data_IF_784011463731
#
_entry.id   IF_784011463731
#
_cell.length_a   1.000
_cell.length_b   1.000
_cell.length_c   1.000
_cell.angle_alpha   90.00
_cell.angle_beta   90.00
_cell.angle_gamma   90.00
#
_symmetry.space_group_name_H-M   'P 1'
#
loop_
_entity.id
_entity.type
_entity.pdbx_description
1 polymer ?
#
# COMPACT_ATOMS: atom_id res chain seq x y z
N UNK A 1 -73.39 -20.81 -35.38
CA UNK A 1 -73.90 -20.79 -33.59
C UNK A 1 -72.47 -21.41 -33.29
N UNK A 2 -71.21 -20.21 -32.11
CA UNK A 2 -71.86 -19.43 -31.50
C UNK A 2 -70.70 -18.28 -31.35
N UNK A 3 -71.23 -17.33 -31.39
CA UNK A 3 -70.50 -16.16 -31.02
C UNK A 3 -70.47 -16.43 -29.62
N UNK A 4 -69.92 -15.46 -28.71
CA UNK A 4 -68.96 -14.25 -28.90
C UNK A 4 -67.66 -14.85 -27.06
N UNK A 5 -66.88 -14.06 -27.21
CA UNK A 5 -66.27 -13.03 -26.15
C UNK A 5 -65.09 -12.32 -26.18
N UNK A 6 -65.36 -10.91 -26.50
CA UNK A 6 -64.00 -10.19 -26.32
C UNK A 6 -63.67 -9.77 -24.62
N UNK A 7 -62.01 -9.75 -24.75
CA UNK A 7 -61.55 -8.55 -23.69
C UNK A 7 -60.30 -7.91 -24.27
N UNK A 8 -60.84 -6.36 -24.82
CA UNK A 8 -59.79 -5.64 -25.55
C UNK A 8 -59.02 -5.32 -24.07
N UNK A 9 -57.76 -5.30 -24.00
CA UNK A 9 -56.65 -4.09 -22.84
C UNK A 9 -55.79 -3.40 -24.02
N UNK A 10 -55.72 -2.89 -24.00
CA UNK A 10 -55.15 -1.26 -24.67
C UNK A 10 -53.85 -1.45 -24.40
N UNK A 11 -52.72 -1.00 -25.16
CA UNK A 11 -51.66 -1.50 -25.07
C UNK A 11 -51.28 0.25 -24.76
N UNK A 12 -50.72 0.50 -23.65
CA UNK A 12 -49.89 1.82 -23.40
C UNK A 12 -48.52 1.28 -23.53
N UNK A 13 -48.11 2.02 -24.74
CA UNK A 13 -46.56 2.24 -25.21
C UNK A 13 -45.27 3.09 -23.85
N UNK A 14 -45.24 2.54 -22.95
CA UNK A 14 -44.06 2.63 -22.45
C UNK A 14 -42.91 2.37 -22.91
N UNK A 15 -42.66 3.73 -23.82
CA UNK A 15 -40.98 4.05 -23.88
C UNK A 15 -40.02 3.82 -22.65
N UNK A 16 -39.54 2.88 -22.39
CA UNK A 16 -38.30 2.99 -21.72
C UNK A 16 -37.26 3.02 -22.45
N UNK A 17 -36.62 4.00 -22.71
CA UNK A 17 -35.26 4.70 -22.70
C UNK A 17 -34.41 3.58 -22.14
N UNK A 18 -34.08 2.27 -22.42
CA UNK A 18 -32.67 1.46 -22.08
C UNK A 18 -31.72 2.26 -22.14
N UNK A 19 -30.91 3.41 -20.95
CA UNK A 19 -29.50 3.86 -21.34
C UNK A 19 -28.95 2.42 -20.76
N UNK A 20 -28.07 2.21 -21.92
CA UNK A 20 -26.60 1.67 -21.92
C UNK A 20 -25.69 1.60 -20.88
N UNK A 21 -26.17 1.82 -19.87
CA UNK A 21 -24.52 1.93 -18.97
C UNK A 21 -23.90 1.08 -19.14
N UNK A 22 -22.76 1.62 -20.24
CA UNK A 22 -21.86 1.06 -20.29
C UNK A 22 -20.97 0.37 -18.75
N UNK A 23 -21.28 -0.59 -18.39
CA UNK A 23 -20.77 -1.38 -17.54
C UNK A 23 -19.18 -1.25 -17.83
N UNK A 24 -18.21 -0.89 -17.28
CA UNK A 24 -16.48 -0.58 -17.29
C UNK A 24 -16.29 -1.83 -16.86
N UNK A 25 -15.64 -3.02 -17.99
CA UNK A 25 -15.63 -4.12 -17.58
C UNK A 25 -14.26 -4.22 -16.43
N UNK A 26 -14.54 -4.70 -15.11
CA UNK A 26 -13.25 -4.24 -14.54
C UNK A 26 -13.56 -5.51 -13.18
N UNK A 27 -12.28 -6.65 -13.64
CA UNK A 27 -11.12 -5.88 -12.96
C UNK A 27 -10.22 -5.58 -14.33
N UNK A 28 -8.92 -5.35 -14.25
CA UNK A 28 -7.85 -5.11 -15.26
C UNK A 28 -7.89 -6.72 -15.81
N UNK A 29 -7.59 -7.07 -16.65
CA UNK A 29 -7.43 -8.74 -16.74
C UNK A 29 -5.67 -8.72 -15.82
N UNK A 30 -5.20 -9.88 -15.17
CA UNK A 30 -4.34 -10.15 -15.28
C UNK A 30 -3.77 -10.42 -16.29
N UNK A 31 -2.91 -9.78 -17.09
CA UNK A 31 -1.58 -9.93 -18.29
C UNK A 31 -0.74 -10.73 -17.70
N UNK A 32 0.04 -12.12 -18.38
CA UNK A 32 0.69 -12.93 -17.96
C UNK A 32 2.30 -12.13 -18.40
N UNK A 33 2.02 -10.99 -18.78
CA UNK A 33 3.21 -9.70 -18.55
C UNK A 33 2.82 -8.41 -18.58
N UNK A 34 3.86 -7.31 -18.35
CA UNK A 34 4.14 -6.66 -17.84
C UNK A 34 3.73 -5.63 -18.90
N UNK A 35 3.19 -4.41 -19.25
CA UNK A 35 2.92 -3.72 -20.28
C UNK A 35 4.54 -3.06 -20.54
N UNK A 36 4.91 -3.36 -21.61
CA UNK A 36 6.64 -2.33 -21.32
C UNK A 36 6.31 -0.97 -21.92
N UNK A 37 5.09 -0.21 -22.26
CA UNK A 37 5.25 0.77 -22.26
C UNK A 37 3.17 1.01 -21.94
N UNK A 38 3.09 2.33 -21.21
CA UNK A 38 1.94 2.72 -21.16
C UNK A 38 1.63 4.00 -21.63
N UNK A 39 0.35 4.69 -21.66
CA UNK A 39 0.24 5.62 -22.08
C UNK A 39 0.77 6.93 -21.26
N UNK A 40 0.81 8.05 -21.82
CA UNK A 40 1.99 9.35 -21.89
C UNK A 40 3.29 9.40 -21.63
N UNK A 41 3.91 7.99 -22.71
CA UNK A 41 5.22 8.41 -22.74
C UNK A 41 6.26 7.47 -22.02
N UNK A 42 5.24 6.46 -20.68
CA UNK A 42 6.56 5.84 -19.95
C UNK A 42 6.47 4.57 -20.31
N UNK A 43 7.83 4.14 -19.98
CA UNK A 43 8.16 3.05 -20.24
C UNK A 43 8.55 1.70 -19.02
N UNK A 44 8.19 1.04 -19.08
CA UNK A 44 8.60 -0.09 -17.43
C UNK A 44 10.37 -0.08 -17.45
N UNK A 45 11.06 0.10 -16.65
CA UNK A 45 11.52 -0.06 -15.93
C UNK A 45 12.28 -0.79 -14.96
N UNK A 46 11.33 -1.32 -13.83
CA UNK A 46 11.44 -2.43 -13.02
C UNK A 46 10.49 -2.92 -12.84
N UNK A 47 10.08 -4.50 -12.56
CA UNK A 47 8.96 -4.74 -11.84
C UNK A 47 9.22 -6.06 -11.15
N UNK A 48 8.30 -6.58 -10.84
CA UNK A 48 7.94 -8.30 -10.30
C UNK A 48 6.84 -8.27 -10.08
N UNK A 49 5.97 -9.39 -11.07
CA UNK A 49 5.08 -9.99 -11.24
C UNK A 49 4.34 -11.27 -10.14
N UNK A 50 5.49 -11.64 -9.12
CA UNK A 50 5.28 -12.92 -8.54
C UNK A 50 4.92 -14.04 -9.36
N UNK A 51 5.01 -14.57 -10.44
CA UNK A 51 4.65 -15.73 -11.12
C UNK A 51 5.80 -16.79 -10.87
N UNK A 52 6.76 -16.80 -10.00
CA UNK A 52 7.10 -17.76 -9.25
C UNK A 52 6.80 -18.21 -8.05
N UNK A 53 6.56 -19.94 -7.60
CA UNK A 53 6.14 -19.69 -6.39
C UNK A 53 7.26 -20.42 -5.20
N UNK A 54 6.59 -20.08 -3.94
CA UNK A 54 8.38 -20.04 -2.85
C UNK A 54 8.56 -18.83 -2.58
N UNK A 55 10.12 -18.77 -2.35
CA UNK A 55 10.49 -17.24 -1.64
C UNK A 55 10.80 -16.29 -2.57
N UNK A 56 10.69 -14.96 -2.36
CA UNK A 56 10.90 -13.65 -3.35
C UNK A 56 12.26 -13.94 -3.64
N UNK A 57 12.53 -13.21 -5.08
CA UNK A 57 13.97 -12.98 -5.65
C UNK A 57 14.64 -12.20 -4.91
N UNK A 58 15.79 -12.66 -4.58
CA UNK A 58 16.76 -12.30 -3.54
C UNK A 58 17.91 -11.35 -4.20
N UNK A 59 17.67 -11.29 -5.71
CA UNK A 59 18.01 -10.07 -6.48
C UNK A 59 17.48 -9.03 -5.93
N UNK A 60 15.84 -8.96 -5.53
CA UNK A 60 14.70 -7.99 -6.01
C UNK A 60 14.45 -7.76 -4.38
N UNK A 61 14.50 -8.33 -3.59
CA UNK A 61 14.09 -8.15 -2.46
C UNK A 61 14.68 -8.50 -1.14
N UNK A 62 14.78 -7.47 0.15
CA UNK A 62 15.30 -7.81 1.24
C UNK A 62 14.12 -7.95 2.59
N UNK A 63 14.70 -8.56 3.63
CA UNK A 63 13.26 -8.35 4.94
C UNK A 63 14.16 -7.30 5.60
N UNK A 64 13.39 -6.61 6.53
CA UNK A 64 13.64 -6.64 7.90
C UNK A 64 13.30 -7.62 8.86
N UNK A 65 13.80 -7.48 9.65
CA UNK A 65 13.94 -8.48 11.12
C UNK A 65 13.70 -8.27 12.00
N UNK A 66 12.72 -8.59 12.72
CA UNK A 66 12.62 -8.26 14.09
C UNK A 66 11.46 -7.08 14.63
N UNK A 67 11.51 -7.03 15.96
CA UNK A 67 10.79 -5.38 15.94
C UNK A 67 11.44 -4.16 15.78
N UNK A 68 10.85 -3.48 14.35
CA UNK A 68 11.35 -2.61 13.48
C UNK A 68 11.42 -1.00 14.08
N UNK A 69 10.11 -0.88 14.20
CA UNK A 69 9.42 0.59 14.68
C UNK A 69 7.85 0.73 15.23
N UNK A 70 7.75 2.14 15.82
CA UNK A 70 6.19 2.17 15.62
C UNK A 70 5.82 1.59 16.53
N UNK A 71 6.54 0.97 17.73
CA UNK A 71 6.17 -0.47 18.94
C UNK A 71 5.35 -0.90 18.54
N UNK A 72 4.97 -1.43 17.70
CA UNK A 72 4.01 -2.54 16.57
C UNK A 72 4.25 -3.62 17.68
N UNK A 73 3.20 -4.86 17.60
CA UNK A 73 2.71 -5.77 18.14
C UNK A 73 4.05 -6.92 17.71
N UNK A 74 4.44 -6.82 15.67
CA UNK A 74 4.72 -8.27 14.86
C UNK A 74 6.15 -7.80 14.99
N UNK A 75 6.63 -9.23 15.57
CA UNK A 75 8.05 -9.87 14.70
C UNK A 75 8.09 -10.18 13.31
N UNK A 76 9.19 -9.02 12.49
CA UNK A 76 9.09 -9.14 11.24
C UNK A 76 9.97 -10.05 10.73
N UNK A 77 9.77 -11.38 10.29
CA UNK A 77 10.33 -12.56 9.71
C UNK A 77 10.28 -13.02 7.98
N UNK A 78 11.16 -13.39 7.44
CA UNK A 78 11.19 -13.73 6.03
C UNK A 78 9.73 -15.12 5.91
N UNK A 79 9.70 -15.69 6.74
CA UNK A 79 8.71 -16.99 6.53
C UNK A 79 7.31 -16.63 6.45
N UNK A 80 7.09 -15.18 6.77
CA UNK A 80 5.68 -14.66 6.61
C UNK A 80 5.18 -13.95 5.27
N UNK A 81 6.43 -14.11 4.44
CA UNK A 81 6.33 -13.41 2.60
C UNK A 81 6.67 -14.67 2.05
N UNK A 82 6.29 -14.92 0.84
CA UNK A 82 6.27 -16.08 -0.09
C UNK A 82 5.08 -15.76 -1.04
N UNK A 83 5.92 -15.96 -2.17
CA UNK A 83 5.17 -16.25 -3.00
C UNK A 83 4.30 -17.17 -3.66
N UNK A 84 2.96 -17.37 -4.47
CA UNK A 84 2.13 -18.68 -4.41
C UNK A 84 1.22 -17.88 -5.48
N UNK A 85 0.26 -18.58 -6.65
CA UNK A 85 -0.54 -18.74 -7.64
C UNK A 85 -0.53 -16.80 -8.04
N UNK A 86 0.88 -16.74 -8.61
CA UNK A 86 0.96 -15.30 -9.15
C UNK A 86 1.11 -14.19 -8.52
N UNK A 87 1.33 -14.30 -6.95
CA UNK A 87 1.34 -13.08 -6.18
C UNK A 87 2.26 -13.09 -4.84
N UNK A 88 2.67 -12.07 -4.23
CA UNK A 88 3.49 -11.90 -3.05
C UNK A 88 2.34 -11.75 -2.06
N UNK A 89 2.41 -12.51 -1.10
CA UNK A 89 1.31 -12.77 -0.22
C UNK A 89 2.13 -12.57 1.53
N UNK A 90 1.82 -11.49 1.96
CA UNK A 90 2.44 -11.29 3.43
C UNK A 90 1.27 -11.73 4.19
N UNK A 91 1.57 -12.88 4.79
CA UNK A 91 0.75 -13.45 6.14
C UNK A 91 1.13 -13.07 7.84
N UNK A 92 0.43 -12.28 8.04
CA UNK A 92 0.71 -11.76 9.74
C UNK A 92 -0.12 -13.30 9.93
N UNK A 93 1.08 -13.72 11.40
CA UNK A 93 0.30 -15.03 12.01
C UNK A 93 0.83 -14.69 13.44
N UNK A 94 -0.59 -15.48 14.03
CA UNK A 94 -0.10 -15.64 16.10
C UNK A 94 0.94 -16.67 15.93
N UNK A 95 1.75 -16.27 16.68
CA UNK A 95 3.27 -16.72 17.45
C UNK A 95 3.53 -17.05 19.00
N UNK A 96 4.06 -17.62 18.79
CA UNK A 96 4.30 -18.08 20.42
C UNK A 96 5.99 -18.77 20.96
N UNK A 97 7.10 -17.75 20.53
CA UNK A 97 8.28 -18.16 20.75
C UNK A 97 8.83 -17.22 21.51
N UNK A 98 10.35 -17.93 22.23
CA UNK A 98 10.97 -16.63 23.23
C UNK A 98 11.92 -15.58 21.99
N UNK A 99 11.41 -14.17 22.58
CA UNK A 99 11.94 -13.53 21.31
C UNK A 99 13.70 -14.03 21.40
N UNK A 100 14.38 -13.58 20.35
CA UNK A 100 16.00 -13.70 19.83
C UNK A 100 16.35 -12.70 20.09
N UNK A 101 15.45 -11.77 20.72
CA UNK A 101 16.05 -9.83 20.54
C UNK A 101 16.21 -10.34 22.33
N UNK A 102 15.46 -10.78 23.03
CA UNK A 102 15.19 -10.20 24.36
C UNK A 102 16.90 -10.44 25.20
N UNK A 103 16.76 -9.45 26.33
CA UNK A 103 18.05 -8.88 26.81
C UNK A 103 16.96 -8.51 28.59
N UNK A 104 17.36 -9.25 29.22
CA UNK A 104 17.31 -8.94 30.97
C UNK A 104 17.77 -7.53 31.46
N UNK A 105 17.05 -6.44 31.94
CA UNK A 105 17.12 -5.28 32.40
C UNK A 105 17.44 -4.22 31.79
N UNK A 106 16.99 -4.63 29.74
CA UNK A 106 16.63 -3.21 29.11
C UNK A 106 15.20 -3.17 28.98
N UNK A 107 15.74 -1.28 29.21
CA UNK A 107 13.88 -0.38 28.77
C UNK A 107 14.03 -0.31 27.41
N UNK A 108 14.59 -1.06 26.50
CA UNK A 108 14.42 -0.66 25.10
C UNK A 108 13.15 -1.68 24.50
N UNK A 109 11.85 -1.14 24.03
CA UNK A 109 11.32 -2.11 23.86
C UNK A 109 11.55 -3.04 22.97
N UNK A 110 12.07 -3.35 22.03
CA UNK A 110 12.39 -4.08 20.94
C UNK A 110 13.21 -5.17 21.63
N UNK A 111 13.94 -5.04 22.58
CA UNK A 111 15.27 -5.60 23.43
C UNK A 111 13.97 -6.55 24.42
N UNK A 112 12.99 -5.61 24.93
CA UNK A 112 12.82 -6.08 27.00
C UNK A 112 11.41 -7.17 26.28
N UNK A 113 11.13 -7.49 25.37
CA UNK A 113 9.98 -8.07 25.36
C UNK A 113 10.53 -9.68 25.32
N UNK A 114 10.28 -10.45 26.35
CA UNK A 114 10.31 -11.63 26.59
C UNK A 114 9.85 -13.12 25.67
N UNK A 115 8.70 -12.53 24.66
CA UNK A 115 8.01 -13.33 24.12
C UNK A 115 7.88 -12.67 22.49
N UNK A 116 7.87 -13.14 21.38
CA UNK A 116 7.33 -13.16 20.26
C UNK A 116 5.98 -13.70 19.94
N UNK A 117 4.31 -12.97 20.09
CA UNK A 117 3.38 -12.95 20.47
C UNK A 117 2.72 -12.85 18.62
N UNK A 118 3.49 -12.09 17.79
CA UNK A 118 2.79 -12.28 16.36
C UNK A 118 3.69 -12.03 15.51
N UNK A 119 3.50 -12.51 14.22
CA UNK A 119 4.74 -12.35 13.13
C UNK A 119 4.37 -11.61 12.21
N UNK A 120 4.90 -11.45 11.56
CA UNK A 120 4.38 -10.91 10.03
C UNK A 120 5.87 -10.43 9.09
N UNK A 121 5.67 -9.94 7.49
CA UNK A 121 7.10 -9.78 6.95
C UNK A 121 6.88 -7.68 6.28
N UNK A 122 7.99 -7.48 6.45
CA UNK A 122 8.36 -6.65 5.86
C UNK A 122 9.42 -6.57 4.86
N UNK A 123 9.16 -6.32 3.05
CA UNK A 123 9.75 -6.44 2.45
C UNK A 123 10.27 -5.30 2.28
N UNK A 124 11.50 -5.14 1.23
CA UNK A 124 11.72 -3.98 0.74
C UNK A 124 13.08 -4.14 -0.39
N UNK A 125 12.80 -3.16 -0.92
CA UNK A 125 14.03 -3.13 -2.28
C UNK A 125 15.62 -2.10 -1.95
N UNK A 126 15.53 -2.24 -0.48
CA UNK A 126 16.59 -1.64 -0.08
C UNK A 126 18.11 -2.05 -0.52
N UNK A 127 18.76 -1.38 -1.13
CA UNK A 127 20.48 -1.46 -1.47
C UNK A 127 20.16 -2.71 -2.97
N UNK A 128 18.85 -2.74 -3.36
CA UNK A 128 18.96 -3.50 -4.16
C UNK A 128 17.82 -2.69 -5.42
N UNK A 129 17.25 -2.40 -5.15
CA UNK A 129 16.80 -1.25 -6.62
C UNK A 129 15.85 0.00 -5.72
N UNK A 130 16.58 1.34 -6.01
CA UNK A 130 16.09 2.76 -5.80
C UNK A 130 15.59 3.60 -7.01
N UNK A 131 14.84 3.93 -7.23
CA UNK A 131 14.82 5.00 -8.48
C UNK A 131 14.38 6.22 -7.90
N UNK A 132 14.52 7.22 -8.57
CA UNK A 132 14.52 8.70 -8.64
C UNK A 132 12.88 8.96 -9.57
N UNK A 133 11.63 9.72 -9.46
CA UNK A 133 10.81 9.89 -10.87
C UNK A 133 10.46 8.54 -10.99
N UNK A 134 8.95 8.41 -11.91
CA UNK A 134 8.63 7.63 -12.09
C UNK A 134 6.96 7.60 -12.03
N UNK A 135 6.17 6.51 -12.72
CA UNK A 135 5.59 6.04 -11.83
C UNK A 135 5.56 4.64 -11.30
N UNK A 136 4.90 4.83 -9.93
CA UNK A 136 4.98 3.14 -9.36
C UNK A 136 3.22 2.73 -9.27
N UNK A 137 3.12 1.10 -9.48
CA UNK A 137 1.78 0.52 -9.37
C UNK A 137 2.13 -0.50 -8.90
N UNK A 138 1.07 -0.63 -7.77
CA UNK A 138 1.03 -1.83 -6.97
C UNK A 138 -0.46 -2.46 -6.99
N UNK A 139 -0.26 -3.58 -7.63
CA UNK A 139 -1.71 -3.98 -7.55
C UNK A 139 -1.63 -4.84 -6.12
N UNK A 140 -2.84 -4.84 -5.93
CA UNK A 140 -2.84 -5.36 -4.13
C UNK A 140 -4.36 -5.22 -3.60
N UNK A 141 -4.28 -6.64 -2.26
CA UNK A 141 -5.41 -6.84 -2.19
C UNK A 141 -5.04 -6.41 -0.35
N UNK A 142 -5.43 -5.62 0.77
CA UNK A 142 -5.59 -5.82 1.66
C UNK A 142 -5.76 -6.07 2.83
N UNK A 143 -5.85 -6.34 3.82
CA UNK A 143 -6.19 -7.01 5.15
C UNK A 143 -6.95 -5.97 5.49
N UNK A 144 -8.98 -6.02 5.63
CA UNK A 144 -9.73 -5.15 6.33
C UNK A 144 -10.12 -5.51 7.28
N UNK A 145 -9.38 -5.32 8.17
CA UNK A 145 -10.03 -5.73 9.83
C UNK A 145 -9.65 -5.29 10.67
N UNK A 146 -9.43 -4.73 11.86
CA UNK A 146 -8.92 -4.02 13.00
C UNK A 146 -7.42 -4.58 13.32
N UNK A 147 -6.77 -3.63 13.66
CA UNK A 147 -5.76 -4.08 13.80
C UNK A 147 -4.26 -4.35 12.46
N UNK A 148 -5.11 -4.33 11.80
CA UNK A 148 -4.27 -4.62 10.87
C UNK A 148 -3.47 -2.90 9.78
N UNK A 149 -2.36 -3.23 9.60
CA UNK A 149 -1.72 -2.12 8.78
C UNK A 149 -0.59 -2.46 8.44
N UNK A 150 -1.16 -2.74 6.89
CA UNK A 150 -0.59 -2.93 5.38
C UNK A 150 -0.09 -1.24 4.86
N UNK A 151 1.19 -1.38 4.19
CA UNK A 151 1.52 -0.39 3.89
C UNK A 151 1.95 -0.33 2.76
N UNK A 152 1.78 0.22 1.70
CA UNK A 152 2.82 1.01 0.03
C UNK A 152 3.44 1.96 0.42
N UNK A 153 4.96 1.63 0.70
CA UNK A 153 5.63 3.14 0.87
C UNK A 153 6.83 3.17 0.82
N UNK A 154 7.71 4.22 0.03
CA UNK A 154 8.62 4.44 0.05
C UNK A 154 9.97 5.59 0.66
N UNK A 155 11.12 5.16 0.91
CA UNK A 155 12.18 5.95 1.85
C UNK A 155 13.33 6.59 1.02
N UNK A 156 13.54 7.18 1.13
CA UNK A 156 15.19 7.68 1.22
C UNK A 156 16.26 6.81 1.95
N UNK A 157 17.73 6.84 1.35
CA UNK A 157 18.76 6.20 2.01
C UNK A 157 19.72 6.94 2.42
N UNK A 158 19.88 8.54 1.68
CA UNK A 158 20.72 9.44 1.79
C UNK A 158 21.12 10.11 3.33
N UNK A 159 19.81 10.25 4.11
CA UNK A 159 19.98 11.10 5.33
C UNK A 159 19.06 9.97 6.54
N UNK A 160 19.35 10.82 7.51
CA UNK A 160 18.54 10.01 8.99
C UNK A 160 17.22 10.25 8.56
N UNK A 161 16.00 9.69 8.97
CA UNK A 161 14.78 9.68 9.06
C UNK A 161 14.15 11.23 10.31
N UNK A 162 13.64 12.07 9.53
CA UNK A 162 12.77 12.19 8.21
C UNK A 162 13.33 12.54 7.46
N UNK A 163 14.55 13.33 7.63
CA UNK A 163 15.55 13.74 6.17
C UNK A 163 15.53 13.08 5.08
N UNK A 164 15.57 11.80 4.69
CA UNK A 164 15.57 11.29 3.96
C UNK A 164 14.34 11.39 2.90
N UNK A 165 13.43 11.52 3.48
CA UNK A 165 11.91 11.56 3.03
C UNK A 165 11.30 10.13 3.05
N UNK A 166 10.32 10.32 3.55
CA UNK A 166 8.87 9.19 3.24
C UNK A 166 7.81 9.50 2.65
N UNK A 167 7.11 8.75 1.45
CA UNK A 167 6.24 8.75 0.70
C UNK A 167 4.99 7.30 1.15
N UNK A 168 3.70 7.83 1.46
CA UNK A 168 2.99 6.09 2.21
C UNK A 168 1.74 6.54 0.88
N UNK A 169 2.31 5.56 -0.07
CA UNK A 169 1.05 5.28 -1.60
C UNK A 169 -0.28 5.02 -0.54
N UNK A 170 -0.39 4.12 0.80
CA UNK A 170 -1.16 3.27 1.35
C UNK A 170 -0.46 3.32 2.79
N UNK A 171 -1.09 3.69 3.90
CA UNK A 171 -1.16 2.65 5.05
C UNK A 171 -3.11 2.88 5.16
N UNK A 172 -3.21 1.75 6.05
CA UNK A 172 -4.53 1.45 6.48
C UNK A 172 -4.53 1.53 7.60
N UNK A 173 -5.43 1.89 8.95
CA UNK A 173 -5.57 1.84 9.78
C UNK A 173 -6.70 2.70 10.70
N UNK A 174 -6.79 2.82 12.02
CA UNK A 174 -7.65 3.18 12.43
C UNK A 174 -7.47 4.72 12.67
N UNK A 175 -8.06 5.58 12.17
CA UNK A 175 -7.55 6.84 12.32
C UNK A 175 -8.96 7.39 13.00
N UNK A 176 -8.89 8.11 14.10
CA UNK A 176 -10.35 8.53 15.16
C UNK A 176 -11.02 7.83 15.09
N UNK A 177 -10.95 6.05 15.42
CA UNK A 177 -12.13 5.24 15.79
C UNK A 177 -12.43 4.58 14.32
N UNK A 178 -12.12 5.25 13.37
CA UNK A 178 -12.50 4.94 12.28
C UNK A 178 -11.38 4.02 10.73
N UNK A 179 -11.90 2.53 9.87
CA UNK A 179 -11.09 1.85 9.47
C UNK A 179 -10.50 3.39 8.09
N UNK A 180 -9.87 3.45 7.93
CA UNK A 180 -9.18 4.59 7.09
C UNK A 180 -7.89 4.46 5.85
N UNK A 181 -7.83 5.06 4.98
CA UNK A 181 -6.96 5.02 3.76
C UNK A 181 -6.26 6.29 4.21
N UNK A 182 -4.91 6.13 4.25
CA UNK A 182 -4.04 7.35 4.31
C UNK A 182 -3.07 7.35 3.22
N UNK A 183 -2.80 8.59 2.38
CA UNK A 183 -1.59 8.52 1.57
C UNK A 183 -1.02 10.09 2.04
N UNK A 184 -0.14 9.51 2.50
CA UNK A 184 0.90 10.68 2.93
C UNK A 184 2.45 10.89 1.81
N UNK A 185 3.22 12.08 2.80
CA UNK A 185 4.76 12.60 2.47
C UNK A 185 5.12 13.09 3.85
N UNK A 186 5.96 12.60 3.97
CA UNK A 186 7.09 13.36 5.41
C UNK A 186 8.78 13.57 4.92
N UNK A 187 8.56 15.09 5.63
CA UNK A 187 10.40 15.50 5.61
C UNK A 187 10.22 15.64 6.99
N UNK A 188 11.95 16.32 6.73
CA UNK A 188 12.30 17.05 8.18
C UNK A 188 11.84 18.98 8.21
N UNK A 189 11.62 19.01 9.36
CA UNK A 189 11.26 20.38 9.94
C UNK A 189 12.36 20.81 9.81
N UNK A 190 12.53 22.48 10.83
CA UNK A 190 13.02 23.56 11.12
C UNK A 190 13.71 22.90 11.94
N UNK A 191 13.77 22.10 13.26
CA UNK A 191 14.11 21.78 14.05
C UNK A 191 14.75 20.83 14.35
N UNK A 192 15.69 19.64 14.87
CA UNK A 192 15.99 18.19 15.28
C UNK A 192 15.30 17.63 15.40
N UNK A 193 14.01 18.00 16.57
CA UNK A 193 12.92 17.00 16.61
C UNK A 193 11.75 17.30 15.82
N UNK A 194 11.93 18.30 14.65
CA UNK A 194 10.07 18.57 13.64
C UNK A 194 10.30 17.86 12.32
N UNK A 195 9.00 17.26 12.09
CA UNK A 195 8.76 16.49 10.97
C UNK A 195 7.80 16.75 10.59
N UNK A 196 7.32 17.47 9.85
CA UNK A 196 6.59 17.89 8.13
C UNK A 196 6.21 16.78 7.96
N UNK A 197 4.44 16.83 7.70
CA UNK A 197 3.53 16.01 7.05
C UNK A 197 2.66 16.43 5.96
N UNK A 198 2.38 15.77 4.96
CA UNK A 198 1.34 16.12 4.16
C UNK A 198 0.70 14.81 3.86
N UNK A 199 -0.60 14.48 4.24
CA UNK A 199 -1.08 13.48 4.95
C UNK A 199 -2.83 13.70 4.49
N UNK A 200 -3.08 13.06 3.69
CA UNK A 200 -4.86 12.38 3.35
C UNK A 200 -5.51 11.75 3.64
N UNK A 201 -6.26 11.61 4.75
CA UNK A 201 -7.02 10.52 5.24
C UNK A 201 -8.39 10.13 4.30
N UNK A 202 -8.80 8.88 4.09
CA UNK A 202 -9.93 8.63 3.39
C UNK A 202 -10.38 7.84 4.27
N UNK A 203 -11.61 8.01 4.80
CA UNK A 203 -12.77 6.85 5.34
C UNK A 203 -12.47 5.68 4.26
N UNK A 204 -12.43 4.36 4.98
CA UNK A 204 -12.85 3.23 3.97
C UNK A 204 -14.33 3.30 3.24
N UNK A 205 -15.04 4.04 4.49
CA UNK A 205 -16.43 4.09 3.77
C UNK A 205 -16.43 4.97 2.35
N UNK A 206 -15.73 5.68 2.31
CA UNK A 206 -15.68 6.29 0.82
C UNK A 206 -15.85 5.06 -0.19
N UNK A 207 -15.05 4.16 -0.54
CA UNK A 207 -14.81 3.04 -1.15
C UNK A 207 -16.17 2.16 -0.98
N UNK A 208 -16.71 1.99 0.42
CA UNK A 208 -17.43 0.30 0.55
C UNK A 208 -18.99 0.89 0.60
N UNK A 209 -19.51 1.96 0.52
CA UNK A 209 -20.47 2.46 0.51
C UNK A 209 -20.98 2.17 -0.83
N UNK A 210 -19.70 2.52 -2.25
CA UNK A 210 -20.01 2.38 -3.57
C UNK A 210 -19.73 1.06 -3.99
N UNK A 211 -18.99 0.51 -3.27
CA UNK A 211 -18.75 -1.36 -3.57
C UNK A 211 -18.62 -2.24 -2.30
N UNK A 212 -20.31 -2.57 -1.78
CA UNK A 212 -19.45 -3.56 -1.27
C UNK A 212 -18.63 -4.85 -0.71
N UNK A 213 -18.52 -5.28 -1.95
CA UNK A 213 -16.88 -5.83 -2.14
C UNK A 213 -16.20 -5.99 -2.38
N UNK A 214 -15.33 -4.40 -2.27
CA UNK A 214 -14.39 -3.82 -1.91
C UNK A 214 -13.05 -4.68 -1.13
N UNK A 215 -13.40 -4.48 -0.36
CA UNK A 215 -12.25 -5.54 0.91
C UNK A 215 -11.81 -6.74 -0.28
N UNK A 216 -12.60 -7.23 -0.71
CA UNK A 216 -12.16 -8.70 -1.31
C UNK A 216 -11.31 -8.44 -2.62
N UNK A 217 -11.35 -7.45 -3.49
CA UNK A 217 -10.77 -6.83 -4.50
C UNK A 217 -9.25 -6.63 -4.63
N UNK A 218 -8.52 -7.01 -5.67
CA UNK A 218 -7.34 -6.21 -6.08
C UNK A 218 -7.57 -4.86 -6.41
N UNK A 219 -6.80 -3.81 -5.91
CA UNK A 219 -6.69 -2.22 -6.40
C UNK A 219 -5.41 -1.91 -7.00
N UNK A 220 -5.46 -0.77 -7.57
CA UNK A 220 -4.33 -0.03 -8.19
C UNK A 220 -3.95 0.74 -7.32
N UNK A 221 -2.71 0.74 -6.65
CA UNK A 221 -2.19 1.94 -5.50
C UNK A 221 -1.00 2.37 -6.62
N UNK A 222 -1.52 3.77 -7.09
CA UNK A 222 -0.17 4.32 -7.71
C UNK A 222 0.29 5.74 -7.28
N UNK A 223 1.81 5.81 -7.70
CA UNK A 223 2.25 6.97 -7.12
C UNK A 223 2.53 7.61 -8.88
N UNK A 224 2.44 8.78 -8.72
CA UNK A 224 3.05 9.74 -9.95
C UNK A 224 3.96 10.71 -9.15
N UNK A 225 5.41 10.04 -10.21
CA UNK A 225 6.22 11.61 -9.57
C UNK A 225 7.57 12.02 -10.37
N UNK A 226 7.59 13.13 -10.19
CA UNK A 226 8.51 13.99 -11.34
C UNK A 226 8.87 15.25 -9.99
N UNK A 227 9.72 16.18 -10.66
CA UNK A 227 10.50 17.07 -10.21
C UNK A 227 9.83 17.95 -9.59
N UNK A 228 8.27 17.78 -9.78
CA UNK A 228 7.18 19.40 -9.11
C UNK A 228 6.31 18.88 -7.92
N UNK A 229 6.20 17.66 -8.11
CA UNK A 229 4.70 16.75 -7.76
C UNK A 229 4.94 15.53 -7.18
N UNK A 230 4.55 14.83 -6.50
CA UNK A 230 4.34 13.65 -5.78
C UNK A 230 2.75 13.33 -5.82
N UNK A 231 2.36 12.64 -6.75
CA UNK A 231 0.29 11.87 -6.90
C UNK A 231 -0.21 10.95 -6.22
N UNK A 232 -0.28 10.58 -5.60
CA UNK A 232 -1.13 9.55 -4.77
C UNK A 232 -2.65 9.22 -5.45
N UNK A 233 -2.61 7.95 -6.06
CA UNK A 233 -3.81 7.29 -6.13
C UNK A 233 -4.19 6.09 -5.95
N UNK A 234 -5.84 5.61 -5.80
CA UNK A 234 -6.01 4.43 -5.69
C UNK A 234 -7.14 4.36 -6.82
N UNK A 235 -7.37 3.40 -7.73
CA UNK A 235 -8.09 3.02 -8.94
C UNK A 235 -8.43 4.35 -9.81
N UNK A 236 -7.54 4.89 -9.80
CA UNK A 236 -7.49 6.28 -10.68
C UNK A 236 -7.55 7.78 -9.86
N UNK A 237 -8.46 7.42 -8.73
CA UNK A 237 -8.74 8.39 -7.87
C UNK A 237 -7.59 8.99 -7.17
N UNK A 238 -7.35 10.07 -7.48
CA UNK A 238 -6.03 11.01 -6.97
C UNK A 238 -6.78 11.29 -5.25
N UNK A 239 -5.85 10.66 -4.20
CA UNK A 239 -5.52 10.56 -2.65
C UNK A 239 -4.72 12.01 -2.38
N UNK A 240 -4.13 12.55 -2.66
CA UNK A 240 -3.12 13.19 -2.05
C UNK A 240 -2.11 14.08 -3.42
N UNK A 241 -2.12 15.10 -3.25
CA UNK A 241 -0.88 15.62 -4.32
C UNK A 241 0.12 16.55 -3.17
N UNK A 242 1.21 16.18 -3.10
CA UNK A 242 2.44 17.13 -2.60
C UNK A 242 3.33 17.55 -3.38
N UNK A 243 3.45 19.23 -3.14
CA UNK A 243 4.09 20.24 -3.50
C UNK A 243 5.51 20.14 -3.17
N UNK A 244 6.70 19.66 -4.40
CA UNK A 244 8.28 19.39 -3.79
C UNK A 244 8.65 20.80 -3.76
N UNK A 245 8.04 21.92 -4.22
CA UNK A 245 8.99 23.27 -3.47
C UNK A 245 8.66 23.86 -2.30
N UNK A 246 7.78 22.60 -1.41
CA UNK A 246 7.41 23.20 -0.34
C UNK A 246 7.94 22.08 0.82
N UNK A 247 8.14 20.78 0.29
CA UNK A 247 9.39 19.83 1.36
C UNK A 247 10.45 19.90 1.60
N UNK A 248 11.07 20.95 1.30
CA UNK A 248 12.57 21.67 1.97
C UNK A 248 12.78 21.44 3.55
N UNK A 249 14.06 20.21 3.36
CA UNK A 249 14.35 19.78 4.97
C UNK A 249 14.79 21.21 5.60
N UNK A 250 14.86 21.14 6.77
CA UNK A 250 15.17 22.27 7.69
C UNK A 250 16.45 21.88 8.05
N UNK A 251 17.28 23.21 7.81
CA UNK A 251 18.63 22.84 8.35
C UNK A 251 19.47 22.44 9.65
N UNK A 252 18.58 22.04 10.56
CA UNK A 252 19.27 21.28 11.43
C UNK A 252 19.09 19.71 11.17
N UNK A 253 18.15 19.25 9.75
CA UNK A 253 18.66 17.90 10.29
C UNK A 253 19.27 17.46 8.42
N UNK A 254 18.61 18.42 7.46
CA UNK A 254 18.25 17.81 6.10
C UNK A 254 19.03 18.80 5.06
N UNK A 255 20.07 20.01 5.38
CA UNK A 255 20.89 20.60 5.23
C UNK A 255 20.25 22.10 3.98
N UNK A 256 18.85 21.95 4.23
CA UNK A 256 17.95 23.07 3.27
C UNK A 256 17.83 21.51 1.73
N UNK A 257 18.07 21.21 1.42
CA UNK A 257 17.94 19.77 0.45
C UNK A 257 15.90 19.21 0.51
N UNK A 258 15.72 19.06 -0.77
CA UNK A 258 14.76 18.39 -0.68
C UNK A 258 14.82 16.87 -1.00
N UNK A 259 14.26 15.77 0.08
CA UNK A 259 14.85 14.65 0.13
C UNK A 259 13.76 13.90 -1.27
N UNK A 260 13.31 14.52 -2.02
CA UNK A 260 11.92 13.95 -2.98
C UNK A 260 12.46 14.41 -4.42
N UNK A 261 14.11 14.84 -4.14
CA UNK A 261 15.02 14.93 -5.51
C UNK A 261 16.18 13.60 -4.93
N UNK A 262 15.63 12.80 -4.29
CA UNK A 262 17.08 11.89 -4.13
C UNK A 262 16.12 10.47 -4.13
N UNK A 263 16.98 10.15 -5.13
CA UNK A 263 16.28 7.95 -5.03
C UNK A 263 15.32 7.49 -4.00
N UNK A 264 14.46 6.72 -4.18
CA UNK A 264 13.79 5.92 -2.77
C UNK A 264 13.30 4.70 -2.94
N UNK A 265 13.91 3.91 -2.35
CA UNK A 265 13.43 2.51 -2.44
C UNK A 265 12.08 2.12 -1.81
N UNK A 266 11.35 1.08 -2.06
CA UNK A 266 10.56 0.47 -2.15
C UNK A 266 9.93 -0.73 -0.76
N UNK A 267 9.14 -0.16 -0.02
CA UNK A 267 8.53 -0.80 0.86
C UNK A 267 7.43 -1.50 1.10
N UNK A 268 7.04 -2.55 1.34
CA UNK A 268 5.45 -3.37 1.21
C UNK A 268 5.53 -4.60 2.62
N UNK A 269 4.66 -3.85 4.19
CA UNK A 269 4.65 -4.53 4.78
C UNK A 269 3.27 -4.45 5.45
N UNK A 270 3.13 -5.95 6.08
CA UNK A 270 1.75 -6.15 7.19
C UNK A 270 2.44 -5.59 8.87
N UNK A 271 2.42 -4.45 9.32
CA UNK A 271 1.79 -4.49 10.80
C UNK A 271 0.80 -4.77 11.55
N UNK A 272 0.87 -4.91 12.61
CA UNK A 272 -0.11 -4.97 13.63
C UNK A 272 -0.17 -3.85 14.64
N UNK A 273 -1.23 -2.94 14.57
CA UNK A 273 -1.49 -1.85 15.19
C UNK A 273 -1.59 -1.87 16.97
N UNK A 274 -1.07 -1.57 17.25
CA UNK A 274 -0.94 -1.83 18.82
C UNK A 274 -2.24 -0.57 19.80
N UNK A 275 -2.29 0.44 18.96
CA UNK A 275 -3.79 1.19 19.06
C UNK A 275 -5.12 -0.01 19.34
N UNK A 276 -4.93 -1.05 19.00
CA UNK A 276 -5.91 -2.22 19.18
C UNK A 276 -5.63 -3.01 20.47
N UNK A 277 -6.28 -2.76 21.60
CA UNK A 277 -5.77 -3.62 22.41
C UNK A 277 -6.11 -5.22 22.59
N UNK A 278 -6.64 -5.83 21.40
CA UNK A 278 -7.04 -7.21 21.48
C UNK A 278 -7.08 -7.63 19.92
N UNK A 279 -6.83 -8.37 19.14
CA UNK A 279 -7.10 -8.26 18.01
C UNK A 279 -7.77 -9.63 17.63
N UNK A 280 -8.66 -9.61 16.86
CA UNK A 280 -9.86 -10.54 16.88
C UNK A 280 -8.92 -12.12 16.59
N UNK A 281 -9.42 -13.35 17.21
CA UNK A 281 -8.24 -14.28 16.78
C UNK A 281 -8.82 -14.86 15.12
N UNK A 282 -10.20 -14.36 15.00
CA UNK A 282 -11.13 -15.60 13.61
C UNK A 282 -10.42 -14.02 12.53
N UNK A 283 -9.71 -13.08 12.95
CA UNK A 283 -9.30 -12.33 11.94
C UNK A 283 -7.79 -13.16 11.12
N UNK A 284 -7.20 -13.72 11.65
CA UNK A 284 -6.01 -14.55 11.41
C UNK A 284 -5.67 -15.99 10.81
N UNK A 285 -5.28 -15.86 9.87
CA UNK A 285 -4.30 -15.39 9.12
C UNK A 285 -4.28 -14.27 8.09
N UNK A 286 -3.79 -12.98 8.83
CA UNK A 286 -4.42 -11.71 8.13
C UNK A 286 -3.39 -11.42 7.43
N UNK A 287 -4.02 -12.07 5.55
CA UNK A 287 -3.38 -11.92 4.28
C UNK A 287 -3.45 -10.24 3.47
N UNK A 288 -2.11 -9.87 3.39
CA UNK A 288 -1.52 -9.00 2.16
C UNK A 288 -1.29 -9.30 0.70
N UNK A 289 -1.91 -9.28 -0.04
CA UNK A 289 -1.52 -9.79 -1.33
C UNK A 289 -1.52 -9.04 -2.33
N UNK A 290 -0.23 -9.16 -2.96
CA UNK A 290 0.22 -8.19 -4.04
C UNK A 290 0.18 -9.11 -5.23
N UNK A 291 -0.19 -8.89 -6.64
CA UNK A 291 -0.10 -9.43 -7.67
C UNK A 291 1.25 -8.73 -8.75
N UNK A 292 1.36 -7.40 -8.38
CA UNK A 292 2.28 -7.05 -9.06
C UNK A 292 2.77 -5.69 -8.65
N UNK A 293 4.35 -5.42 -8.89
CA UNK A 293 4.71 -4.14 -8.73
C UNK A 293 5.05 -3.64 -9.93
N UNK A 294 4.99 -2.52 -10.72
CA UNK A 294 5.70 -2.17 -11.31
C UNK A 294 6.11 -1.06 -11.46
N UNK A 295 7.24 -0.29 -11.89
CA UNK A 295 7.67 1.23 -12.12
C UNK A 295 8.56 1.53 -13.31
N UNK A 296 7.62 2.02 -13.73
CA UNK A 296 8.00 3.19 -15.21
C UNK A 296 8.30 4.24 -15.29
N UNK A 297 9.51 4.86 -16.23
CA UNK A 297 9.64 6.07 -16.46
C UNK A 297 9.43 6.47 -17.67
N UNK A 298 9.28 8.04 -18.17
CA UNK A 298 9.14 8.82 -18.92
C UNK A 298 10.64 8.57 -20.07
N UNK A 299 10.64 8.26 -21.30
CA UNK A 299 11.26 8.09 -22.05
C UNK A 299 11.51 9.75 -22.75
N UNK A 300 12.64 9.93 -22.79
CA UNK A 300 12.93 11.22 -22.94
C UNK A 300 13.45 12.32 -22.58
N UNK A 301 13.49 12.88 -21.27
CA UNK A 301 13.31 14.01 -20.47
C UNK A 301 14.76 13.45 -19.48
#
# INVERSE_FOLDING_TARGET
MHQLLENKFYCLLGIAALGVVAFRNWPPQVTAQAPKTIKGGWRLVWHDEFDEDGSLDSEKWDFEKGFVRNYEEQWYTPENAFQRDGKLVIEARKAAFPCPAYREDESNWRTSREWVEWTSASVITKGKYSFLYGRVEVCARIPVCKGAWPAIWLLGSDLPWPANGEVDMLEYYQHQGKPTILANACWAGDTEEDTQWDSSYTPLTHFTDRDPAWATRFHVWRMDWDADFIRLYLDDELLNQVDLKRTINGKARGTGINPFHSPQYLLLNLALDTRVKQFNPADFPMRYEIDYVRVYQKVGK
#
